data_IF_516757069794
#
_entry.id   IF_516757069794
#
_cell.length_a   1.000
_cell.length_b   1.000
_cell.length_c   1.000
_cell.angle_alpha   90.00
_cell.angle_beta   90.00
_cell.angle_gamma   90.00
#
_symmetry.space_group_name_H-M   'P 1'
#
loop_
_entity.id
_entity.type
_entity.pdbx_description
1 polymer ?
#
# COMPACT_ATOMS: atom_id res chain seq x y z
N UNK A 1 9.12 -24.74 18.15
CA UNK A 1 7.87 -24.79 18.20
C UNK A 1 7.05 -24.06 19.52
N UNK A 2 7.53 -23.45 20.59
CA UNK A 2 6.97 -22.63 21.14
C UNK A 2 6.91 -21.40 21.10
N UNK A 3 8.12 -20.97 20.60
CA UNK A 3 7.80 -19.25 19.67
C UNK A 3 6.69 -19.13 18.86
N UNK A 4 6.38 -19.85 18.11
CA UNK A 4 5.69 -20.28 17.19
C UNK A 4 4.09 -19.87 17.59
N UNK A 5 3.76 -20.83 18.40
CA UNK A 5 2.49 -20.83 19.36
C UNK A 5 2.10 -19.84 20.24
N UNK A 6 3.45 -19.12 20.48
CA UNK A 6 3.28 -17.95 21.79
C UNK A 6 3.06 -17.02 20.84
N UNK A 7 3.25 -16.67 19.68
CA UNK A 7 2.81 -16.11 18.35
C UNK A 7 1.64 -15.55 18.07
N UNK A 8 1.31 -17.36 17.57
CA UNK A 8 -0.33 -17.05 17.08
C UNK A 8 -1.22 -17.04 18.26
N UNK A 9 -0.66 -17.13 19.32
CA UNK A 9 -1.63 -16.97 20.62
C UNK A 9 -1.97 -15.09 21.11
N UNK A 10 -0.33 -14.96 20.97
CA UNK A 10 -0.28 -13.08 21.29
C UNK A 10 -0.95 -12.45 20.03
N UNK A 11 -0.32 -12.73 18.57
CA UNK A 11 -0.56 -11.88 17.38
C UNK A 11 -1.20 -12.39 16.97
N UNK A 12 -2.63 -13.07 16.40
CA UNK A 12 -2.95 -13.44 15.51
C UNK A 12 -3.58 -13.19 14.71
N UNK A 13 -3.80 -11.79 14.56
CA UNK A 13 -4.53 -10.79 13.84
C UNK A 13 -3.52 -10.10 12.91
N UNK A 14 -2.48 -10.13 14.01
CA UNK A 14 -1.23 -9.12 13.05
C UNK A 14 -0.75 -10.31 12.06
N UNK A 15 -0.52 -11.57 11.97
CA UNK A 15 -0.07 -12.43 11.45
C UNK A 15 -1.24 -12.48 10.23
N UNK A 16 -2.43 -12.77 10.09
CA UNK A 16 -3.53 -12.95 9.17
C UNK A 16 -3.16 -11.56 8.85
N UNK A 17 -3.65 -10.57 9.35
CA UNK A 17 -3.68 -8.64 8.80
C UNK A 17 -2.45 -8.80 7.73
N UNK A 18 -1.08 -9.20 8.04
CA UNK A 18 -0.44 -8.92 7.34
C UNK A 18 -0.08 -9.70 6.14
N UNK A 19 -0.07 -10.83 5.97
CA UNK A 19 -0.78 -11.85 4.97
C UNK A 19 -1.71 -10.65 3.66
N UNK A 20 -3.08 -10.39 4.04
CA UNK A 20 -3.53 -9.70 3.21
C UNK A 20 -2.71 -8.31 2.76
N UNK A 21 -2.01 -7.70 3.81
CA UNK A 21 -1.46 -6.48 3.14
C UNK A 21 -0.48 -6.83 2.08
N UNK A 22 0.53 -7.80 2.02
CA UNK A 22 1.36 -8.51 1.42
C UNK A 22 0.85 -9.21 0.18
N UNK A 23 -0.47 -9.93 0.09
CA UNK A 23 -1.47 -10.00 -1.05
C UNK A 23 -1.72 -9.00 -1.72
N UNK A 24 -2.07 -8.00 -1.37
CA UNK A 24 -2.57 -6.35 -1.53
C UNK A 24 -1.48 -6.03 -2.62
N UNK A 25 -0.41 -5.80 -2.25
CA UNK A 25 0.69 -5.00 -2.20
C UNK A 25 1.33 -6.08 -3.59
N UNK A 26 1.77 -7.59 -3.22
CA UNK A 26 2.20 -8.31 -4.55
C UNK A 26 1.06 -8.10 -5.82
N UNK A 27 -0.28 -8.00 -5.58
CA UNK A 27 -0.99 -8.51 -6.82
C UNK A 27 -1.25 -6.70 -7.19
N UNK A 28 -1.20 -5.25 -6.79
CA UNK A 28 -1.21 -4.19 -6.84
C UNK A 28 0.02 -3.63 -7.82
N UNK A 29 1.41 -4.00 -6.88
CA UNK A 29 2.88 -4.09 -7.51
C UNK A 29 2.59 -4.89 -8.85
N UNK A 30 2.48 -5.93 -8.91
CA UNK A 30 2.76 -6.65 -10.40
C UNK A 30 1.79 -5.64 -11.63
N UNK A 31 1.23 -4.67 -11.48
CA UNK A 31 0.60 -3.63 -12.45
C UNK A 31 1.05 -2.72 -12.80
N UNK A 32 1.90 -2.08 -11.29
CA UNK A 32 2.59 -0.71 -11.53
C UNK A 32 4.38 -1.59 -11.75
N UNK A 33 4.72 -2.54 -11.49
CA UNK A 33 6.18 -2.27 -12.16
C UNK A 33 5.92 -3.03 -13.89
N UNK A 34 4.44 -3.67 -13.98
CA UNK A 34 4.66 -3.46 -15.28
C UNK A 34 4.75 -2.68 -16.25
N UNK A 35 3.76 -1.55 -15.93
CA UNK A 35 3.85 -0.54 -16.44
C UNK A 35 5.06 1.03 -16.49
N UNK A 36 5.81 -0.27 -15.61
CA UNK A 36 7.20 0.81 -15.75
C UNK A 36 6.68 2.70 -14.32
N UNK A 37 6.09 2.25 -14.04
CA UNK A 37 5.44 3.65 -13.07
C UNK A 37 5.64 3.15 -11.32
N UNK A 38 7.31 2.90 -11.33
CA UNK A 38 7.29 1.87 -9.65
C UNK A 38 7.36 3.17 -8.94
N UNK A 39 7.75 4.47 -9.16
CA UNK A 39 8.15 5.55 -8.27
C UNK A 39 6.50 6.26 -7.88
N UNK A 40 5.36 5.76 -8.62
CA UNK A 40 4.26 6.19 -8.57
C UNK A 40 3.53 5.23 -6.88
N UNK A 41 4.34 4.02 -6.28
CA UNK A 41 4.26 3.26 -5.57
C UNK A 41 4.55 4.66 -4.85
N UNK A 42 6.16 4.32 -4.61
CA UNK A 42 6.53 5.15 -3.29
C UNK A 42 6.36 6.75 -3.16
N UNK A 43 5.81 7.27 -4.22
CA UNK A 43 4.92 8.82 -3.88
C UNK A 43 4.09 8.13 -2.91
N UNK A 44 3.02 7.75 -3.51
CA UNK A 44 1.61 7.43 -2.95
C UNK A 44 1.56 6.62 -1.46
N UNK A 45 3.01 6.04 -1.13
CA UNK A 45 3.32 5.76 -0.04
C UNK A 45 3.72 6.97 1.03
N UNK A 46 4.36 7.93 0.66
CA UNK A 46 4.34 9.30 1.23
C UNK A 46 3.47 10.16 1.35
N UNK A 47 2.84 10.22 0.26
CA UNK A 47 1.32 11.40 0.59
C UNK A 47 0.37 10.38 1.21
N UNK A 48 0.38 8.96 1.43
CA UNK A 48 -0.82 8.67 2.45
C UNK A 48 0.17 8.77 3.89
N UNK A 49 1.19 9.05 4.16
CA UNK A 49 1.24 8.92 5.68
C UNK A 49 1.69 10.43 5.55
N UNK A 50 2.03 11.58 4.52
CA UNK A 50 1.32 12.81 5.02
C UNK A 50 -0.38 13.00 5.35
N UNK A 51 -1.05 12.67 4.44
CA UNK A 51 -2.48 12.49 4.96
C UNK A 51 -2.83 12.19 6.34
N UNK A 52 -1.94 10.82 7.10
CA UNK A 52 -1.98 10.23 7.98
C UNK A 52 -1.61 11.22 9.28
N UNK A 53 -0.90 11.66 9.07
CA UNK A 53 0.04 13.03 9.64
C UNK A 53 -0.84 14.28 10.03
N UNK A 54 -1.81 14.61 8.74
CA UNK A 54 -2.59 15.62 8.66
C UNK A 54 -3.63 15.20 9.80
N UNK A 55 -3.97 14.22 9.64
CA UNK A 55 -5.23 13.82 10.74
C UNK A 55 -4.81 14.39 12.13
N UNK A 56 -3.84 13.62 12.65
CA UNK A 56 -2.97 14.12 13.95
C UNK A 56 -3.01 15.81 14.01
N UNK A 57 -3.11 16.67 13.03
CA UNK A 57 -3.44 18.06 13.67
C UNK A 57 -4.32 18.25 13.95
N UNK A 58 -5.63 17.67 13.80
CA UNK A 58 -7.22 17.79 14.52
C UNK A 58 -7.77 19.06 14.00
N UNK A 59 -7.33 20.10 12.60
CA UNK A 59 -7.56 20.77 12.25
C UNK A 59 -9.63 20.54 11.70
N UNK A 60 -9.90 19.26 11.83
CA UNK A 60 -10.96 19.35 10.43
C UNK A 60 -11.22 17.27 11.93
N UNK A 61 -12.05 18.57 12.72
CA UNK A 61 -12.65 17.14 13.52
C UNK A 61 -13.67 16.39 12.82
N UNK A 62 -13.29 15.37 12.15
CA UNK A 62 -14.61 14.89 11.39
C UNK A 62 -15.28 13.58 12.20
N UNK A 63 -14.97 12.94 13.36
CA UNK A 63 -15.60 12.87 14.38
C UNK A 63 -16.59 13.37 14.71
N UNK A 64 -16.44 14.62 15.73
CA UNK A 64 -17.11 15.51 15.61
C UNK A 64 -18.54 15.82 14.46
N UNK A 65 -17.93 16.27 13.79
CA UNK A 65 -19.23 16.12 12.35
C UNK A 65 -19.66 15.11 12.12
N UNK A 66 -19.09 14.04 11.98
CA UNK A 66 -20.14 12.57 11.76
C UNK A 66 -20.62 12.07 12.83
N UNK A 67 -20.29 12.49 14.21
CA UNK A 67 -21.22 12.46 15.25
C UNK A 67 -21.98 12.76 15.21
N UNK A 68 -22.04 14.50 15.15
CA UNK A 68 -23.15 15.29 15.55
C UNK A 68 -24.56 15.06 14.41
N UNK A 69 -23.68 14.36 13.28
CA UNK A 69 -24.89 14.52 11.85
C UNK A 69 -25.62 12.67 12.19
N UNK A 70 -24.83 12.28 12.54
CA UNK A 70 -25.65 10.63 13.16
C UNK A 70 -26.24 10.61 14.33
N UNK A 71 -25.93 11.37 15.39
CA UNK A 71 -26.37 11.17 16.34
C UNK A 71 -25.51 10.68 17.23
N UNK A 72 -24.40 9.84 17.06
CA UNK A 72 -23.81 8.91 17.68
C UNK A 72 -22.77 9.45 18.60
N UNK A 73 -22.97 9.21 19.98
CA UNK A 73 -21.28 9.02 20.84
C UNK A 73 -20.08 8.62 20.34
N UNK A 74 -19.52 9.29 20.14
CA UNK A 74 -18.10 8.36 19.67
C UNK A 74 -17.11 7.93 20.77
N UNK A 75 -16.97 6.65 21.33
CA UNK A 75 -16.17 6.69 22.03
C UNK A 75 -14.88 6.47 21.79
N UNK A 76 -13.55 6.71 22.28
CA UNK A 76 -12.48 6.24 21.82
C UNK A 76 -12.08 5.31 21.29
N UNK A 77 -12.78 4.31 21.42
CA UNK A 77 -12.42 2.84 21.50
C UNK A 77 -13.50 2.38 20.12
N UNK A 78 -14.21 3.36 19.22
CA UNK A 78 -15.01 3.24 18.46
C UNK A 78 -14.24 3.07 16.81
N UNK A 79 -14.43 2.30 15.93
CA UNK A 79 -14.22 1.91 14.86
C UNK A 79 -14.37 3.59 13.62
N UNK A 80 -14.88 4.43 14.52
CA UNK A 80 -14.49 5.78 13.70
C UNK A 80 -13.46 6.40 13.90
N UNK A 81 -12.56 6.25 15.21
CA UNK A 81 -11.58 6.88 15.59
C UNK A 81 -10.09 6.06 14.38
N UNK A 82 -10.15 5.19 14.21
CA UNK A 82 -9.40 4.38 12.56
C UNK A 82 -9.62 5.29 11.82
N UNK A 83 -10.76 5.90 11.31
CA UNK A 83 -11.35 5.79 10.08
C UNK A 83 -10.61 7.19 9.87
N UNK A 84 -10.78 8.25 10.46
CA UNK A 84 -10.16 9.67 10.37
C UNK A 84 -8.88 9.79 9.36
N UNK A 85 -7.55 9.11 10.40
CA UNK A 85 -6.58 8.78 9.65
C UNK A 85 -6.49 8.08 8.35
N UNK A 86 -6.91 7.06 8.12
CA UNK A 86 -7.51 6.27 6.97
C UNK A 86 -8.26 7.15 5.78
N UNK A 87 -8.90 8.10 6.14
CA UNK A 87 -9.65 8.99 5.25
C UNK A 87 -8.79 10.17 4.75
N UNK A 88 -8.33 10.91 5.66
CA UNK A 88 -7.18 11.82 4.59
C UNK A 88 -5.96 10.89 3.98
N UNK A 89 -5.46 10.01 4.49
CA UNK A 89 -4.60 8.86 4.12
C UNK A 89 -5.24 8.88 2.40
N UNK A 90 -6.31 8.34 1.91
CA UNK A 90 -7.03 8.27 0.96
C UNK A 90 -7.37 9.77 0.04
N UNK A 91 -7.68 10.72 1.15
CA UNK A 91 -8.13 11.79 0.36
C UNK A 91 -6.46 12.33 -0.06
N UNK A 92 -5.38 12.35 0.17
CA UNK A 92 -4.16 12.90 -0.14
C UNK A 92 -4.06 11.94 -1.66
N UNK A 93 -3.93 10.30 -1.29
CA UNK A 93 -3.75 9.66 -2.21
C UNK A 93 -4.29 10.03 -3.56
N UNK A 94 -5.78 10.18 -3.32
CA UNK A 94 -6.61 10.83 -4.47
C UNK A 94 -6.64 11.98 -4.94
N UNK A 95 -5.81 12.81 -4.60
CA UNK A 95 -5.81 14.25 -5.01
C UNK A 95 -4.42 14.34 -5.59
N UNK A 96 -3.32 13.30 -5.33
CA UNK A 96 -2.63 13.17 -6.00
C UNK A 96 -2.88 12.79 -7.34
N UNK A 97 -3.32 11.28 -7.32
CA UNK A 97 -3.77 10.80 -8.31
C UNK A 97 -4.45 11.19 -9.57
N UNK A 98 -5.37 12.45 -8.88
CA UNK A 98 -5.68 13.12 -10.00
C UNK A 98 -4.79 14.42 -10.65
N UNK A 99 -3.49 15.04 -9.89
CA UNK A 99 -2.87 15.64 -10.44
C UNK A 99 -1.69 15.20 -11.31
N UNK A 100 -1.31 13.65 -11.02
CA UNK A 100 -0.78 12.54 -12.34
C UNK A 100 -1.66 12.24 -13.50
N UNK A 101 -2.89 12.37 -13.25
CA UNK A 101 -3.77 11.39 -14.36
C UNK A 101 -3.90 12.86 -15.43
N UNK A 102 -4.17 13.87 -14.69
CA UNK A 102 -4.03 15.54 -15.96
C UNK A 102 -2.73 15.44 -16.52
N UNK A 103 -1.39 15.05 -16.05
CA UNK A 103 -0.33 15.50 -15.90
C UNK A 103 0.09 14.08 -17.11
N UNK A 104 0.18 13.47 -16.99
CA UNK A 104 0.34 12.09 -17.68
C UNK A 104 0.88 12.43 -19.03
N UNK A 105 -0.21 13.32 -20.40
CA UNK A 105 -0.04 13.19 -21.40
C UNK A 105 0.66 14.67 -21.63
N UNK A 106 1.12 15.48 -20.29
CA UNK A 106 2.21 16.91 -20.85
C UNK A 106 3.50 16.40 -20.93
N UNK A 107 3.59 16.83 -22.32
CA UNK A 107 5.35 16.74 -22.90
C UNK A 107 6.55 17.24 -22.03
N UNK A 108 5.97 18.49 -21.39
CA UNK A 108 6.94 19.52 -20.40
C UNK A 108 7.97 18.62 -19.66
N UNK A 109 7.18 18.03 -18.71
CA UNK A 109 7.97 17.23 -17.74
C UNK A 109 7.75 15.70 -17.93
N UNK A 110 8.89 14.97 -17.62
CA UNK A 110 8.88 13.26 -17.62
C UNK A 110 7.78 13.14 -16.77
N UNK A 111 7.18 11.46 -16.34
CA UNK A 111 6.32 11.24 -15.35
C UNK A 111 7.27 11.58 -14.02
N UNK A 112 8.04 11.08 -13.95
CA UNK A 112 9.18 10.53 -12.96
C UNK A 112 9.74 11.85 -12.42
N UNK A 113 9.20 12.79 -12.62
CA UNK A 113 10.13 14.37 -12.01
C UNK A 113 8.55 14.81 -12.28
N UNK A 114 7.39 14.47 -12.16
CA UNK A 114 6.34 14.98 -11.53
C UNK A 114 6.45 14.02 -10.41
N UNK A 115 6.36 12.89 -10.24
CA UNK A 115 6.28 12.03 -9.87
C UNK A 115 7.85 11.82 -8.26
N UNK A 116 8.38 12.52 -8.90
CA UNK A 116 10.08 13.04 -7.94
C UNK A 116 9.44 14.37 -6.99
N UNK A 117 8.66 15.28 -7.70
CA UNK A 117 8.72 16.01 -7.37
C UNK A 117 6.97 16.37 -6.01
N UNK A 118 6.21 15.37 -6.68
CA UNK A 118 5.28 15.58 -5.42
C UNK A 118 5.44 15.04 -3.90
N UNK A 119 6.29 13.41 -4.52
CA UNK A 119 7.38 12.48 -3.46
C UNK A 119 8.03 13.99 -2.44
N UNK A 120 8.81 14.55 -2.45
CA UNK A 120 9.48 15.43 -1.94
C UNK A 120 8.77 16.36 -1.00
N UNK A 121 7.83 16.97 -1.80
CA UNK A 121 6.66 18.21 -1.67
C UNK A 121 6.04 16.97 -0.07
N UNK A 122 5.62 15.59 -0.59
CA UNK A 122 4.54 14.79 0.56
C UNK A 122 6.02 14.04 1.79
N UNK A 123 6.96 14.55 1.91
CA UNK A 123 7.90 14.10 2.97
C UNK A 123 8.21 15.52 3.38
N UNK A 124 8.38 16.44 3.04
CA UNK A 124 8.22 18.19 3.67
C UNK A 124 7.15 18.38 4.50
N UNK A 125 5.67 17.65 3.78
CA UNK A 125 4.54 18.43 4.63
C UNK A 125 4.20 16.87 5.49
N UNK A 126 4.87 15.80 5.26
CA UNK A 126 4.91 14.86 6.64
C UNK A 126 5.63 15.62 8.00
N UNK A 127 6.69 15.91 7.52
CA UNK A 127 7.55 16.46 8.46
C UNK A 127 6.89 17.48 9.35
N UNK A 128 6.67 18.34 8.87
CA UNK A 128 5.95 19.59 9.21
C UNK A 128 4.75 19.57 9.58
N UNK A 129 3.73 18.27 9.35
CA UNK A 129 2.64 18.13 10.22
C UNK A 129 2.77 17.17 11.50
N UNK A 130 3.69 16.24 11.58
CA UNK A 130 4.49 15.76 12.58
C UNK A 130 5.01 16.77 14.07
N UNK A 131 5.61 17.94 13.29
CA UNK A 131 6.39 19.11 13.73
C UNK A 131 5.15 19.72 15.19
N UNK A 132 4.16 20.06 14.34
CA UNK A 132 2.74 21.01 14.47
C UNK A 132 1.85 19.83 15.58
N UNK A 133 1.74 18.65 15.45
CA UNK A 133 1.38 17.57 16.16
C UNK A 133 1.13 17.67 17.41
N UNK A 134 0.47 17.51 18.27
CA UNK A 134 0.80 17.47 19.66
C UNK A 134 1.42 16.10 20.29
N UNK A 135 2.81 16.50 21.24
CA UNK A 135 3.63 15.27 21.57
C UNK A 135 3.33 13.54 22.01
N UNK A 136 1.92 14.04 22.61
CA UNK A 136 1.13 12.41 22.51
C UNK A 136 1.24 11.36 21.35
N UNK A 137 0.97 12.29 20.46
CA UNK A 137 0.55 11.72 19.16
C UNK A 137 1.69 11.23 18.57
N UNK A 138 3.21 11.97 18.75
CA UNK A 138 4.08 12.29 17.36
C UNK A 138 4.51 10.54 18.01
N UNK A 139 4.61 9.71 18.95
CA UNK A 139 4.67 8.57 18.94
C UNK A 139 4.13 7.35 18.00
N UNK A 140 2.53 7.63 18.08
CA UNK A 140 1.90 7.16 17.26
C UNK A 140 2.50 7.15 16.15
N UNK A 141 2.27 8.44 15.44
CA UNK A 141 2.61 8.80 13.87
C UNK A 141 4.58 7.78 13.94
N UNK A 142 5.32 8.01 14.69
CA UNK A 142 6.46 7.43 14.63
C UNK A 142 6.43 5.69 14.65
N UNK A 143 5.53 5.13 15.14
CA UNK A 143 5.16 3.86 15.01
C UNK A 143 4.28 3.13 13.74
N UNK A 144 3.58 3.88 13.23
CA UNK A 144 3.06 3.92 11.77
C UNK A 144 4.16 4.26 11.08
N UNK A 145 4.99 5.01 10.80
CA UNK A 145 5.87 5.23 9.57
C UNK A 145 7.11 3.92 10.01
N UNK A 146 7.50 3.46 11.48
CA UNK A 146 8.14 2.61 11.60
C UNK A 146 7.56 1.05 11.25
N UNK A 147 6.36 1.17 10.72
CA UNK A 147 5.50 -0.12 10.21
C UNK A 147 5.60 -1.50 11.03
N UNK A 148 5.08 -1.33 12.41
CA UNK A 148 4.54 -2.08 13.02
C UNK A 148 3.65 -2.98 12.85
N UNK A 149 3.71 -4.02 12.29
CA UNK A 149 3.05 -5.01 11.92
C UNK A 149 2.49 -5.38 13.01
N UNK A 150 2.94 -5.89 13.86
CA UNK A 150 2.52 -6.25 15.54
C UNK A 150 0.72 -5.76 16.02
N UNK A 151 0.96 -4.64 15.80
CA UNK A 151 0.01 -3.77 16.03
C UNK A 151 -1.86 -4.11 15.52
N UNK A 152 -1.44 -4.56 14.48
CA UNK A 152 -2.68 -5.18 13.53
C UNK A 152 -3.43 -5.56 14.35
N UNK A 153 -4.50 -4.73 15.02
CA UNK A 153 -6.02 -5.78 15.67
C UNK A 153 -7.09 -6.24 14.76
N UNK A 154 -8.13 -6.25 15.66
CA UNK A 154 -9.23 -7.47 14.73
C UNK A 154 -9.85 -6.49 13.59
N UNK A 155 -10.11 -4.99 13.76
CA UNK A 155 -10.71 -4.31 13.61
C UNK A 155 -9.90 -4.11 12.06
N UNK A 156 -8.35 -3.53 12.36
CA UNK A 156 -7.86 -3.75 11.31
C UNK A 156 -8.14 -4.78 9.89
N UNK A 157 -7.89 -5.88 10.55
CA UNK A 157 -7.88 -7.07 9.73
C UNK A 157 -8.86 -7.17 8.98
N UNK A 158 -10.09 -6.84 9.32
CA UNK A 158 -11.20 -7.14 8.70
C UNK A 158 -11.47 -5.70 7.28
N UNK A 159 -10.84 -4.57 7.99
CA UNK A 159 -10.58 -3.83 6.91
C UNK A 159 -9.94 -4.37 5.71
N UNK A 160 -8.57 -4.82 6.27
CA UNK A 160 -7.54 -5.58 5.20
C UNK A 160 -8.19 -6.56 4.16
N UNK A 161 -8.74 -7.34 4.75
CA UNK A 161 -9.79 -7.95 4.30
C UNK A 161 -10.66 -8.16 2.90
N UNK A 162 -11.43 -6.89 3.78
CA UNK A 162 -12.38 -5.96 2.39
C UNK A 162 -12.29 -5.50 1.65
N UNK A 163 -10.78 -4.65 1.78
CA UNK A 163 -9.77 -3.68 0.59
C UNK A 163 -9.13 -5.02 -0.36
N UNK A 164 -9.09 -6.12 -0.17
CA UNK A 164 -8.30 -7.06 -0.80
C UNK A 164 -9.73 -7.94 -1.56
N UNK A 165 -10.59 -8.17 -0.91
CA UNK A 165 -11.44 -8.74 -1.52
C UNK A 165 -12.28 -7.26 -2.64
N UNK A 166 -12.42 -6.42 -2.08
CA UNK A 166 -12.74 -5.26 -2.93
C UNK A 166 -12.06 -4.97 -4.12
N UNK A 167 -10.88 -4.90 -4.19
CA UNK A 167 -9.70 -4.80 -5.36
C UNK A 167 -9.51 -6.00 -6.08
N UNK A 168 -10.22 -7.05 -5.67
CA UNK A 168 -10.09 -8.22 -6.36
C UNK A 168 -11.14 -8.68 -7.12
N UNK A 169 -12.62 -8.18 -6.75
CA UNK A 169 -13.75 -7.53 -7.38
C UNK A 169 -13.72 -6.70 -8.74
N UNK A 170 -13.13 -5.82 -8.04
CA UNK A 170 -12.77 -4.46 -9.17
C UNK A 170 -11.92 -5.10 -10.39
N UNK A 171 -10.77 -5.92 -10.07
CA UNK A 171 -10.01 -6.38 -11.42
C UNK A 171 -10.40 -7.45 -11.79
N UNK A 172 -11.04 -8.25 -11.08
CA UNK A 172 -11.82 -9.34 -12.08
C UNK A 172 -13.13 -8.70 -13.19
N UNK A 173 -14.15 -8.00 -12.53
CA UNK A 173 -15.14 -7.28 -13.17
C UNK A 173 -14.71 -6.66 -14.35
N UNK A 174 -13.61 -5.77 -13.89
CA UNK A 174 -13.26 -4.93 -15.33
C UNK A 174 -11.73 -5.59 -15.70
N UNK A 175 -11.75 -6.69 -15.80
CA UNK A 175 -10.42 -6.99 -16.04
C UNK A 175 -9.95 -6.86 -17.65
N UNK A 176 -10.80 -6.64 -18.10
CA UNK A 176 -10.62 -6.97 -20.60
C UNK A 176 -10.00 -5.45 -20.24
N UNK A 177 -10.95 -4.41 -19.61
CA UNK A 177 -10.90 -2.96 -19.32
C UNK A 177 -9.61 -2.83 -18.83
N UNK A 178 -9.37 -2.83 -17.98
CA UNK A 178 -7.71 -2.71 -16.73
C UNK A 178 -6.50 -3.26 -17.94
N UNK A 179 -6.66 -4.34 -18.38
CA UNK A 179 -5.63 -5.59 -18.78
C UNK A 179 -5.35 -4.65 -20.02
N UNK A 180 -6.33 -4.12 -21.09
CA UNK A 180 -5.92 -3.65 -22.48
C UNK A 180 -5.71 -2.24 -22.34
N UNK A 181 -6.34 -1.40 -21.29
CA UNK A 181 -5.70 0.21 -20.73
C UNK A 181 -4.65 0.37 -20.39
N UNK A 182 -4.04 -0.62 -19.39
CA UNK A 182 -2.98 -1.01 -18.74
C UNK A 182 -2.18 -1.18 -19.93
N UNK A 183 -2.27 -2.21 -20.53
CA UNK A 183 -0.84 -2.61 -21.56
C UNK A 183 -0.61 -1.94 -22.99
N UNK A 184 -1.92 -1.07 -23.22
CA UNK A 184 -2.10 -0.50 -24.61
C UNK A 184 -3.21 0.40 -24.68
N UNK A 185 -3.13 1.43 -24.08
CA UNK A 185 -3.82 2.55 -24.46
C UNK A 185 -3.86 3.31 -25.26
N UNK A 186 -3.35 3.39 -26.12
CA UNK A 186 -3.54 3.81 -27.62
C UNK A 186 -4.39 3.38 -28.45
N UNK A 187 -3.69 1.73 -28.47
CA UNK A 187 -5.02 0.63 -29.00
C UNK A 187 -6.54 0.84 -28.66
N UNK A 188 -6.31 0.92 -27.28
CA UNK A 188 -7.91 0.96 -26.50
C UNK A 188 -8.47 2.13 -26.52
N UNK A 189 -7.98 3.45 -27.15
CA UNK A 189 -8.51 4.33 -27.54
C UNK A 189 -9.11 4.53 -28.50
N UNK A 190 -8.19 3.90 -29.79
CA UNK A 190 -9.09 3.33 -31.14
C UNK A 190 -9.91 2.48 -31.23
N UNK A 191 -10.23 1.32 -30.40
CA UNK A 191 -11.53 0.54 -30.45
C UNK A 191 -12.12 1.43 -29.80
N UNK A 192 -12.40 2.74 -28.93
CA UNK A 192 -13.62 3.53 -28.60
C UNK A 192 -13.66 3.72 -27.53
N UNK A 193 -12.88 3.04 -26.54
CA UNK A 193 -12.52 2.87 -25.45
C UNK A 193 -11.49 4.48 -24.53
N UNK A 194 -12.62 4.79 -23.60
CA UNK A 194 -12.16 6.12 -23.10
C UNK A 194 -10.82 5.72 -22.06
N UNK A 195 -9.27 5.49 -22.70
CA UNK A 195 -8.09 5.28 -22.19
C UNK A 195 -7.97 6.21 -20.86
N UNK A 196 -8.79 7.29 -21.07
CA UNK A 196 -7.75 8.25 -19.84
C UNK A 196 -8.69 8.22 -18.27
N UNK A 197 -9.98 7.65 -18.49
CA UNK A 197 -11.19 7.60 -17.67
C UNK A 197 -10.50 6.47 -16.71
N UNK A 198 -10.25 4.93 -17.90
CA UNK A 198 -9.84 3.90 -17.31
C UNK A 198 -8.62 4.14 -16.54
N UNK A 199 -7.52 4.85 -17.29
CA UNK A 199 -6.49 4.87 -16.62
C UNK A 199 -6.44 5.62 -15.23
N UNK A 200 -7.48 7.17 -15.07
CA UNK A 200 -8.02 7.56 -13.96
C UNK A 200 -8.70 6.24 -12.76
N UNK A 201 -9.54 5.81 -13.45
CA UNK A 201 -9.92 4.88 -12.50
C UNK A 201 -9.11 4.10 -11.62
N UNK A 202 -8.47 3.82 -12.74
CA UNK A 202 -7.06 2.40 -12.41
C UNK A 202 -6.17 2.91 -11.15
N UNK A 203 -5.75 3.86 -10.87
CA UNK A 203 -4.97 4.79 -10.42
C UNK A 203 -5.50 5.17 -8.78
N UNK A 204 -6.42 5.64 -8.82
CA UNK A 204 -7.91 5.54 -7.95
C UNK A 204 -7.41 4.20 -7.32
N UNK A 205 -8.15 2.94 -7.80
CA UNK A 205 -7.62 2.25 -7.17
C UNK A 205 -7.20 1.78 -6.78
N UNK A 206 -5.64 1.45 -7.45
CA UNK A 206 -4.13 1.62 -6.89
C UNK A 206 -3.91 2.64 -5.62
N UNK A 207 -4.19 3.90 -5.71
CA UNK A 207 -4.07 4.62 -4.23
C UNK A 207 -5.00 4.34 -3.39
N UNK A 208 -6.01 4.12 -3.63
CA UNK A 208 -6.66 3.44 -2.03
C UNK A 208 -6.30 2.09 -1.95
N UNK A 209 -5.82 1.27 -2.42
CA UNK A 209 -4.79 0.18 -2.04
C UNK A 209 -3.63 0.07 -1.16
N UNK A 210 -2.58 1.09 -1.91
CA UNK A 210 -1.71 1.38 -1.22
C UNK A 210 -1.70 2.27 -0.15
N UNK A 211 -2.61 3.37 0.00
CA UNK A 211 -3.35 4.16 0.93
C UNK A 211 -3.84 3.92 2.07
N UNK A 212 -4.57 2.81 2.26
CA UNK A 212 -4.97 1.77 3.19
C UNK A 212 -3.94 0.87 3.63
N UNK A 213 -3.50 0.24 3.09
CA UNK A 213 -2.34 -0.90 3.50
C UNK A 213 -1.10 0.35 3.95
N UNK A 214 -0.79 1.33 3.65
CA UNK A 214 0.01 2.29 4.53
C UNK A 214 -0.20 2.23 5.43
N UNK A 215 -1.31 2.81 6.03
CA UNK A 215 -2.23 3.20 7.19
C UNK A 215 -1.66 2.10 8.15
N UNK A 216 -1.29 0.40 8.08
CA UNK A 216 -2.01 -0.35 8.87
C UNK A 216 -0.35 -1.49 8.59
N UNK A 217 0.90 -1.60 8.02
CA UNK A 217 1.05 -1.92 7.83
C UNK A 217 3.17 -0.90 7.29
N UNK A 218 2.80 0.06 7.52
CA UNK A 218 3.81 1.43 7.08
C UNK A 218 3.86 1.27 5.83
N UNK A 219 4.66 2.44 5.46
CA UNK A 219 5.56 2.99 4.26
C UNK A 219 6.16 2.16 3.80
N UNK A 220 7.88 1.40 4.89
CA UNK A 220 8.06 1.14 3.72
C UNK A 220 8.01 -0.39 3.73
N UNK A 221 6.72 -1.20 4.14
CA UNK A 221 6.84 -2.41 3.76
C UNK A 221 5.77 -2.19 2.66
N UNK A 222 4.75 -1.19 2.73
CA UNK A 222 4.20 -1.41 1.42
C UNK A 222 4.83 -1.36 0.08
N UNK A 223 6.10 -0.29 0.34
CA UNK A 223 6.61 0.33 -1.29
C UNK A 223 7.15 -0.78 -1.17
N UNK A 224 7.82 -1.99 -0.61
CA UNK A 224 8.87 -2.85 -0.56
C UNK A 224 7.70 -3.91 -1.20
N UNK A 225 7.03 -4.69 -0.70
CA UNK A 225 5.93 -5.28 -1.35
C UNK A 225 5.51 -5.39 -2.38
N UNK A 226 5.38 -4.09 -2.67
CA UNK A 226 4.86 -3.39 -3.98
C UNK A 226 5.98 -3.76 -5.40
N UNK A 227 7.42 -3.90 -4.94
CA UNK A 227 8.13 -3.96 -5.89
C UNK A 227 8.96 -5.27 -5.74
N UNK A 228 8.86 -5.89 -4.63
CA UNK A 228 9.81 -7.28 -4.30
C UNK A 228 9.21 -8.48 -4.78
N UNK A 229 7.69 -9.21 -4.76
CA UNK A 229 7.24 -9.74 -4.84
C UNK A 229 6.65 -10.48 -6.62
N UNK A 230 6.36 -8.36 -7.16
CA UNK A 230 6.43 -8.56 -8.55
C UNK A 230 7.34 -9.20 -9.24
N UNK A 231 8.20 -8.30 -8.75
CA UNK A 231 9.92 -8.91 -9.20
C UNK A 231 9.94 -9.88 -9.77
N UNK A 232 9.93 -10.52 -8.26
CA UNK A 232 10.53 -12.16 -8.13
C UNK A 232 9.34 -12.68 -8.88
N UNK A 233 8.06 -12.26 -9.25
CA UNK A 233 6.97 -13.06 -10.84
C UNK A 233 7.13 -12.67 -11.94
N UNK A 234 7.76 -11.37 -12.28
CA UNK A 234 8.22 -11.15 -13.34
C UNK A 234 9.71 -12.00 -13.54
N UNK A 235 10.83 -12.41 -12.79
CA UNK A 235 11.88 -12.96 -12.87
C UNK A 235 11.66 -14.55 -13.54
N UNK A 236 10.47 -15.07 -12.66
CA UNK A 236 10.48 -16.83 -12.58
C UNK A 236 9.11 -17.09 -14.04
N UNK A 237 8.68 -16.23 -14.54
CA UNK A 237 7.74 -16.42 -15.34
C UNK A 237 7.34 -15.56 -16.49
N UNK A 238 6.95 -15.62 -17.50
CA UNK A 238 6.59 -14.72 -18.95
C UNK A 238 5.44 -14.72 -19.07
N UNK A 239 4.30 -15.62 -18.53
CA UNK A 239 2.61 -15.55 -18.33
C UNK A 239 2.28 -14.42 -16.84
N UNK A 240 1.61 -13.90 -18.11
CA UNK A 240 0.68 -12.58 -16.98
C UNK A 240 0.33 -13.37 -15.55
N UNK A 241 -0.46 -14.29 -15.68
CA UNK A 241 -1.65 -15.12 -15.49
C UNK A 241 -0.32 -15.79 -13.69
N UNK A 242 1.10 -16.19 -14.25
CA UNK A 242 1.39 -16.71 -13.46
C UNK A 242 2.03 -15.88 -12.67
N UNK A 243 2.90 -14.44 -13.26
CA UNK A 243 3.38 -13.27 -12.84
C UNK A 243 2.57 -13.11 -10.95
N UNK A 244 1.27 -12.86 -11.51
CA UNK A 244 0.07 -12.03 -10.31
C UNK A 244 0.24 -13.32 -9.85
N UNK A 245 -0.23 -14.50 -9.85
CA UNK A 245 0.01 -15.81 -8.83
C UNK A 245 1.26 -15.89 -7.70
N UNK A 246 2.47 -16.16 -8.80
CA UNK A 246 3.91 -15.70 -7.76
C UNK A 246 3.55 -14.49 -6.99
N UNK A 247 3.31 -13.21 -7.47
CA UNK A 247 3.59 -12.16 -6.96
C UNK A 247 2.49 -11.78 -5.50
N UNK A 248 1.43 -12.58 -5.67
CA UNK A 248 0.55 -12.88 -4.27
C UNK A 248 0.85 -13.59 -3.10
N UNK A 249 1.36 -14.78 -3.95
CA UNK A 249 1.43 -15.97 -2.76
C UNK A 249 3.16 -15.70 -2.50
N UNK A 250 3.92 -14.81 -3.10
CA UNK A 250 5.43 -14.26 -2.13
C UNK A 250 4.87 -13.65 -1.24
N UNK A 251 3.99 -12.70 -1.76
CA UNK A 251 3.52 -11.68 -0.82
C UNK A 251 2.65 -12.33 0.55
N UNK A 252 2.39 -13.42 0.25
CA UNK A 252 1.30 -14.07 1.53
C UNK A 252 2.56 -14.99 2.58
N UNK A 253 3.60 -15.66 1.49
CA UNK A 253 4.17 -16.03 2.94
C UNK A 253 5.33 -15.32 3.73
N UNK A 254 6.22 -14.35 2.38
CA UNK A 254 6.85 -13.59 3.53
C UNK A 254 6.51 -12.78 4.51
N UNK A 255 5.58 -12.05 4.75
CA UNK A 255 5.03 -11.70 6.20
C UNK A 255 5.03 -12.35 7.27
N UNK A 256 4.15 -13.47 7.39
CA UNK A 256 4.59 -14.14 8.44
C UNK A 256 5.88 -14.62 8.96
N UNK A 257 6.92 -15.30 8.00
CA UNK A 257 8.08 -15.75 7.98
C UNK A 257 9.04 -14.23 8.77
N UNK A 258 8.84 -13.45 8.06
CA UNK A 258 9.36 -11.88 8.79
C UNK A 258 8.75 -11.78 10.07
N UNK A 259 7.67 -11.70 10.60
CA UNK A 259 7.16 -11.49 11.72
C UNK A 259 7.96 -12.27 12.64
N UNK A 260 8.14 -13.74 12.45
CA UNK A 260 8.82 -14.86 13.26
C UNK A 260 10.62 -14.42 13.13
N UNK A 261 10.56 -13.77 12.27
CA UNK A 261 12.11 -13.63 12.38
C UNK A 261 12.56 -12.40 13.41
N UNK A 262 11.59 -11.20 12.78
CA UNK A 262 11.59 -10.04 13.67
C UNK A 262 11.44 -10.42 15.71
N UNK A 263 10.45 -11.04 15.43
CA UNK A 263 10.42 -11.51 17.49
C UNK A 263 11.48 -12.69 17.77
N UNK A 264 12.10 -13.20 17.16
CA UNK A 264 13.53 -13.95 17.41
C UNK A 264 14.84 -13.11 17.66
N UNK A 265 14.64 -12.11 16.62
CA UNK A 265 16.31 -11.29 16.78
C UNK A 265 15.39 -10.02 17.17
N UNK A 266 14.34 -9.71 18.13
CA UNK A 266 14.13 -8.46 18.77
C UNK A 266 13.89 -7.38 17.46
N UNK A 267 14.35 -7.34 16.52
CA UNK A 267 14.11 -6.63 15.24
C UNK A 267 12.10 -5.64 15.08
N UNK A 268 12.35 -4.26 14.52
CA UNK A 268 11.11 -4.24 13.91
C UNK A 268 10.58 -5.02 12.64
N UNK A 269 9.24 -5.19 12.91
CA UNK A 269 8.59 -6.57 12.09
C UNK A 269 8.67 -5.84 10.30
N UNK A 270 8.56 -4.58 10.16
CA UNK A 270 8.18 -3.86 8.60
C UNK A 270 9.83 -3.83 7.98
N UNK A 271 10.80 -3.00 8.89
CA UNK A 271 12.06 -3.60 8.47
C UNK A 271 12.81 -5.18 7.94
N UNK A 272 12.24 -6.24 8.92
CA UNK A 272 12.88 -7.34 9.06
C UNK A 272 11.87 -7.78 7.59
N UNK A 273 10.82 -7.44 7.25
CA UNK A 273 9.82 -8.14 6.35
C UNK A 273 11.09 -7.42 5.01
N UNK A 274 11.09 -6.57 4.83
CA UNK A 274 11.71 -6.19 3.50
C UNK A 274 12.87 -6.80 3.48
N UNK A 275 14.06 -7.06 4.80
CA UNK A 275 15.26 -7.70 4.29
C UNK A 275 15.08 -9.01 4.19
N UNK A 276 13.88 -9.64 4.83
CA UNK A 276 13.94 -11.12 4.13
C UNK A 276 13.19 -11.08 3.00
N UNK A 277 12.48 -10.57 2.28
CA UNK A 277 11.48 -10.30 0.65
C UNK A 277 13.02 -10.03 -0.18
N UNK A 278 13.74 -9.31 0.68
CA UNK A 278 15.17 -8.71 -0.56
C UNK A 278 16.18 -10.25 -0.63
N UNK A 279 16.40 -10.75 0.50
CA UNK A 279 17.05 -12.03 0.71
C UNK A 279 16.34 -13.48 -0.52
N UNK A 280 15.35 -13.16 -0.23
CA UNK A 280 14.52 -14.00 -1.13
C UNK A 280 14.55 -13.70 -2.61
N UNK A 281 14.66 -12.55 -3.08
CA UNK A 281 14.51 -11.65 -4.01
C UNK A 281 16.23 -12.37 -4.99
N UNK A 282 17.21 -12.32 -4.37
CA UNK A 282 18.83 -12.41 -4.70
C UNK A 282 19.18 -13.82 -4.74
N UNK A 283 18.08 -14.72 -3.94
CA UNK A 283 17.99 -15.92 -4.44
C UNK A 283 17.63 -16.29 -5.39
N UNK A 284 16.57 -16.05 -5.91
CA UNK A 284 15.90 -15.86 -7.02
C UNK A 284 16.39 -15.68 -8.56
N UNK A 285 16.93 -14.39 -8.34
CA UNK A 285 17.83 -13.96 -8.91
C UNK A 285 19.02 -14.53 -9.54
N UNK A 286 19.96 -14.91 -8.40
CA UNK A 286 21.04 -15.95 -8.43
C UNK A 286 20.96 -17.11 -9.33
N UNK A 287 19.69 -17.86 -9.05
CA UNK A 287 19.23 -18.90 -9.33
C UNK A 287 19.11 -18.80 -10.92
N UNK A 288 18.26 -17.93 -11.35
CA UNK A 288 17.98 -17.47 -12.80
C UNK A 288 19.07 -16.98 -13.34
N UNK A 289 19.90 -16.58 -13.07
CA UNK A 289 21.37 -16.15 -13.58
C UNK A 289 22.10 -17.40 -14.14
N UNK A 290 22.04 -18.01 -13.41
CA UNK A 290 22.63 -19.77 -13.57
C UNK A 290 22.26 -20.04 -14.12
N UNK A 291 20.83 -20.13 -14.41
CA UNK A 291 19.88 -20.79 -15.27
C UNK A 291 20.11 -20.09 -16.72
N UNK A 292 20.42 -18.97 -16.82
CA UNK A 292 20.23 -18.61 -18.34
C UNK A 292 21.71 -18.32 -18.81
#
# INVERSE_FOLDING_TARGET
METVNQLLQLFPYAILGSIFAGMICGFLGTFVVSQRVVFLGATLTQVSVAGIAFSFLHIVNLEGIIGSVLGINITEHSFLHNFEPAFFSLLFAVIVVLIFSQTYRQKILTQDAILGIIFVVAVALRIMFIQKSPIAEVSEVESILKGDILFIGQSQFFMLGGIFLFILIVFTVFQKQLKFVTFDADSASAYGINSRLWLLFFYIVVGMGISLTTRFVGDVFTFAFLIIPSSIGLLLSKKVAHVFLIAVIVGAVIPPVSIFLAFQFDFSSGPAAVITSFVLFLIVYGYKKIKD
#
